data_IF_421939240058
#
_entry.id   IF_421939240058
#
_cell.length_a   1.000
_cell.length_b   1.000
_cell.length_c   1.000
_cell.angle_alpha   90.00
_cell.angle_beta   90.00
_cell.angle_gamma   90.00
#
_symmetry.space_group_name_H-M   'P 1'
#
loop_
_entity.id
_entity.type
_entity.pdbx_description
1 polymer ?
#
# COMPACT_ATOMS: atom_id res chain seq x y z
N UNK A 1 3.95 -20.19 3.48
CA UNK A 1 4.97 -19.36 2.92
C UNK A 1 4.56 -18.00 2.10
N UNK A 2 3.11 -17.47 2.40
CA UNK A 2 2.58 -16.85 1.60
C UNK A 2 2.28 -15.24 2.28
N UNK A 3 1.87 -15.22 3.75
CA UNK A 3 1.68 -14.12 4.44
C UNK A 3 3.48 -13.38 4.81
N UNK A 4 4.55 -14.04 4.83
CA UNK A 4 5.93 -13.43 4.82
C UNK A 4 5.96 -12.69 3.93
N UNK A 5 5.34 -13.20 2.27
CA UNK A 5 6.01 -11.71 1.23
C UNK A 5 5.09 -10.47 1.51
N UNK A 6 3.44 -10.46 2.21
CA UNK A 6 3.33 -8.73 2.21
C UNK A 6 3.77 -8.42 3.44
N UNK A 7 4.66 -9.30 4.43
CA UNK A 7 4.71 -8.32 5.77
C UNK A 7 6.31 -7.97 5.32
N UNK A 8 7.21 -8.51 4.15
CA UNK A 8 8.34 -7.94 3.57
C UNK A 8 8.37 -7.10 2.95
N UNK A 9 7.60 -7.15 2.29
CA UNK A 9 7.09 -5.54 1.29
C UNK A 9 6.63 -4.57 1.87
N UNK A 10 5.70 -4.74 3.06
CA UNK A 10 5.55 -3.01 3.92
C UNK A 10 6.77 -3.26 5.00
N UNK A 11 7.75 -4.14 5.18
CA UNK A 11 8.98 -3.61 5.94
C UNK A 11 9.81 -2.64 5.01
N UNK A 12 9.96 -3.38 3.91
CA UNK A 12 10.76 -2.63 2.67
C UNK A 12 10.17 -1.65 2.36
N UNK A 13 9.05 -1.45 1.91
CA UNK A 13 8.47 -0.08 1.98
C UNK A 13 8.72 1.05 3.06
N UNK A 14 8.50 0.81 4.64
CA UNK A 14 8.50 1.69 5.84
C UNK A 14 9.72 1.83 5.54
N UNK A 15 11.10 1.06 5.54
CA UNK A 15 12.56 1.50 5.67
C UNK A 15 12.74 2.42 4.45
N UNK A 16 12.26 2.16 3.29
CA UNK A 16 12.00 3.29 1.87
C UNK A 16 11.88 4.51 2.39
N UNK A 17 10.43 4.74 2.67
CA UNK A 17 10.09 5.78 3.19
C UNK A 17 10.82 6.90 4.11
N UNK A 18 11.03 6.01 5.62
CA UNK A 18 12.02 6.19 6.27
C UNK A 18 13.40 7.29 6.15
N UNK A 19 13.88 6.25 4.79
CA UNK A 19 15.76 6.57 4.68
C UNK A 19 15.35 7.57 3.46
N UNK A 20 14.20 7.86 2.66
CA UNK A 20 14.34 8.60 1.54
C UNK A 20 12.75 9.89 2.03
N UNK A 21 12.38 9.88 2.85
CA UNK A 21 11.36 11.36 3.77
C UNK A 21 12.73 12.11 4.08
N UNK A 22 13.58 12.20 5.07
CA UNK A 22 14.52 13.20 5.23
C UNK A 22 15.11 13.93 3.87
N UNK A 23 15.36 13.57 3.24
CA UNK A 23 15.91 13.88 1.66
C UNK A 23 14.92 14.96 1.13
N UNK A 24 13.64 15.03 1.67
CA UNK A 24 12.79 15.92 0.94
C UNK A 24 11.94 16.68 2.18
N UNK A 25 12.88 16.93 3.24
CA UNK A 25 12.31 17.93 4.24
C UNK A 25 10.93 16.79 4.91
N UNK A 26 10.67 15.99 4.87
CA UNK A 26 9.67 15.01 5.75
C UNK A 26 10.08 14.48 7.16
N UNK A 27 8.86 14.07 8.00
CA UNK A 27 9.31 13.29 8.88
C UNK A 27 9.73 12.01 8.67
N UNK A 28 10.64 11.43 9.21
CA UNK A 28 11.13 10.02 8.63
C UNK A 28 10.14 8.85 9.47
N UNK A 29 9.92 8.95 10.66
CA UNK A 29 9.20 8.31 11.14
C UNK A 29 7.73 7.84 10.81
N UNK A 30 6.95 9.69 10.82
CA UNK A 30 5.91 9.58 10.46
C UNK A 30 5.71 8.70 9.04
N UNK A 31 6.43 8.77 8.04
CA UNK A 31 6.35 8.66 6.87
C UNK A 31 6.64 6.53 7.05
N UNK A 32 7.85 6.17 7.42
CA UNK A 32 7.64 4.88 7.67
C UNK A 32 6.70 4.08 8.59
N UNK A 33 6.18 4.67 9.80
CA UNK A 33 5.27 3.89 10.15
C UNK A 33 3.86 4.04 9.17
N UNK A 34 3.67 5.16 8.51
CA UNK A 34 2.11 5.18 7.83
C UNK A 34 2.34 4.01 6.92
N UNK A 35 3.89 4.21 5.91
CA UNK A 35 3.82 3.45 5.29
C UNK A 35 3.82 1.54 5.46
N UNK A 36 4.16 0.94 6.63
CA UNK A 36 4.04 0.25 7.34
C UNK A 36 3.09 -0.67 7.55
N UNK A 37 1.82 0.72 7.99
CA UNK A 37 0.52 0.22 8.04
C UNK A 37 -0.54 0.14 6.77
N UNK A 38 -0.26 1.09 6.19
CA UNK A 38 -0.75 1.58 4.67
C UNK A 38 -0.47 0.57 3.28
N UNK A 39 1.41 0.29 3.49
CA UNK A 39 1.42 -0.29 2.42
C UNK A 39 1.89 0.88 1.18
N UNK A 40 1.43 0.10 -0.08
CA UNK A 40 1.40 1.01 -1.31
C UNK A 40 0.98 2.27 -1.75
N UNK A 41 -0.01 2.46 -0.79
CA UNK A 41 -1.46 3.44 -0.56
C UNK A 41 -0.27 4.83 -0.30
N UNK A 42 0.55 4.65 0.79
CA UNK A 42 1.43 5.43 1.33
C UNK A 42 2.40 6.04 0.87
N UNK A 43 3.06 4.92 0.13
CA UNK A 43 4.21 4.59 -0.94
C UNK A 43 3.47 6.11 -2.06
N UNK A 44 2.46 5.70 -2.79
CA UNK A 44 1.89 6.55 -3.63
C UNK A 44 1.46 7.97 -3.20
N UNK A 45 1.15 8.71 -1.95
CA UNK A 45 0.63 9.34 -1.78
C UNK A 45 2.15 10.37 -1.27
N UNK A 46 3.17 9.43 -1.28
CA UNK A 46 4.59 10.04 -0.60
C UNK A 46 5.41 10.77 -1.84
N UNK A 47 5.06 9.83 -3.18
CA UNK A 47 5.44 10.03 -4.04
C UNK A 47 5.19 11.18 -4.98
N UNK A 48 4.13 11.29 -4.97
CA UNK A 48 2.72 12.69 -5.12
C UNK A 48 3.53 13.84 -4.68
N UNK A 49 3.88 13.49 -3.24
CA UNK A 49 4.08 14.60 -2.39
C UNK A 49 5.42 15.44 -2.53
N UNK A 50 6.43 14.12 -2.60
CA UNK A 50 7.86 14.71 -3.23
C UNK A 50 8.41 14.46 -5.03
N UNK A 51 7.08 15.19 -5.64
CA UNK A 51 7.52 15.91 -7.15
C UNK A 51 7.51 14.18 -8.07
N UNK A 52 7.42 13.10 -7.81
CA UNK A 52 7.48 12.28 -8.47
C UNK A 52 5.91 11.62 -8.65
N UNK A 53 4.83 12.41 -9.17
CA UNK A 53 3.83 12.75 -9.36
C UNK A 53 2.85 11.51 -10.20
N UNK A 54 3.58 11.19 -11.66
CA UNK A 54 3.11 10.29 -12.57
C UNK A 54 2.88 9.11 -11.58
N UNK A 55 4.26 8.53 -11.13
CA UNK A 55 4.50 6.98 -10.39
C UNK A 55 3.89 7.04 -9.26
N UNK A 56 3.35 7.88 -8.78
CA UNK A 56 2.67 8.50 -7.80
C UNK A 56 1.31 8.08 -7.86
N UNK A 57 0.81 8.57 -8.57
CA UNK A 57 -0.70 8.25 -9.24
C UNK A 57 -0.69 6.64 -10.10
N UNK A 58 -0.01 6.24 -10.34
CA UNK A 58 0.08 4.94 -11.26
C UNK A 58 0.03 3.64 -9.73
N UNK A 59 0.74 4.15 -8.87
CA UNK A 59 1.07 3.29 -7.67
C UNK A 59 -0.38 3.07 -6.76
N UNK A 60 -0.90 4.44 -6.36
CA UNK A 60 -2.29 4.83 -5.82
C UNK A 60 -3.48 3.80 -6.75
N UNK A 61 -3.75 4.17 -8.37
CA UNK A 61 -4.52 3.43 -8.99
C UNK A 61 -4.12 2.11 -8.69
N UNK A 62 -3.33 1.33 -8.92
CA UNK A 62 -2.77 -0.02 -8.94
C UNK A 62 -3.12 -0.19 -7.30
N UNK A 63 -3.12 0.36 -6.46
CA UNK A 63 -3.45 0.03 -5.47
C UNK A 63 -5.06 -0.08 -4.92
N UNK A 64 -5.75 0.91 -5.25
CA UNK A 64 -7.01 1.33 -5.17
C UNK A 64 -7.63 0.27 -6.03
N UNK A 65 -7.72 -0.56 -7.08
CA UNK A 65 -7.79 -1.20 -7.66
C UNK A 65 -7.72 -3.05 -7.33
N UNK A 66 -6.57 -3.00 -6.76
CA UNK A 66 -6.42 -4.32 -6.42
C UNK A 66 -7.06 -4.74 -4.95
N UNK A 67 -7.54 -3.26 -4.33
CA UNK A 67 -8.25 -2.87 -3.13
C UNK A 67 -9.59 -3.57 -3.42
N UNK A 68 -10.27 -2.66 -3.92
CA UNK A 68 -11.44 -3.27 -4.59
C UNK A 68 -12.21 -4.90 -5.29
N UNK A 69 -10.62 -5.13 -5.91
CA UNK A 69 -11.02 -6.89 -6.78
C UNK A 69 -10.75 -7.30 -5.13
N UNK A 70 -10.37 -7.36 -4.12
CA UNK A 70 -9.71 -8.23 -3.52
C UNK A 70 -11.32 -8.56 -2.63
N UNK A 71 -11.87 -7.01 -2.41
CA UNK A 71 -13.17 -6.67 -1.37
C UNK A 71 -13.88 -7.39 -2.65
N UNK A 72 -14.22 -7.31 -3.93
CA UNK A 72 -15.25 -8.15 -4.77
C UNK A 72 -15.26 -9.67 -4.58
N UNK A 73 -13.87 -10.44 -4.42
CA UNK A 73 -13.48 -11.50 -4.26
C UNK A 73 -14.06 -12.21 -2.86
N UNK A 74 -14.03 -11.26 -1.81
CA UNK A 74 -14.75 -11.56 -0.39
C UNK A 74 -16.12 -11.67 -0.35
N UNK A 75 -16.41 -10.35 -1.37
CA UNK A 75 -17.88 -10.11 -1.54
C UNK A 75 -18.35 -11.84 -2.19
N UNK A 76 -17.87 -11.75 -3.26
CA UNK A 76 -18.69 -13.37 -3.93
C UNK A 76 -18.36 -14.44 -3.57
N UNK A 77 -17.22 -14.60 -2.94
CA UNK A 77 -16.99 -15.56 -1.70
C UNK A 77 -17.51 -16.03 -0.49
N UNK A 78 -18.30 -15.12 0.24
CA UNK A 78 -19.28 -14.86 1.19
C UNK A 78 -20.92 -14.89 0.57
N UNK A 79 -20.79 -15.08 -0.45
CA UNK A 79 -22.29 -15.14 -1.14
C UNK A 79 -22.35 -16.51 -1.64
N UNK A 80 -21.43 -16.93 -2.13
CA UNK A 80 -21.54 -18.12 -2.94
C UNK A 80 -21.60 -19.55 -0.84
N UNK A 81 -21.02 -18.87 -0.27
CA UNK A 81 -20.38 -19.97 0.93
C UNK A 81 -22.32 -19.71 1.55
N UNK A 82 -22.48 -18.72 1.69
CA UNK A 82 -23.89 -18.45 2.64
C UNK A 82 -25.20 -19.43 1.81
N UNK A 83 -25.38 -18.93 -0.12
CA UNK A 83 -26.48 -19.28 -0.39
C UNK A 83 -26.56 -20.69 -0.57
N UNK A 84 -25.35 -21.60 -0.03
CA UNK A 84 -25.03 -22.77 -0.18
C UNK A 84 -25.05 -23.47 -1.51
N UNK A 85 -24.28 -23.18 -2.63
CA UNK A 85 -24.31 -23.73 -3.59
C UNK A 85 -22.65 -24.37 -3.30
#
# INVERSE_FOLDING_TARGET
MEFSFGFILSIAIAIFLAIDAPKHGKNPWLWGILGFVFGPIVLGIYFIKTGRKVAGWIILIIAIILILLLILLFAVGFFLIFQGI
#
